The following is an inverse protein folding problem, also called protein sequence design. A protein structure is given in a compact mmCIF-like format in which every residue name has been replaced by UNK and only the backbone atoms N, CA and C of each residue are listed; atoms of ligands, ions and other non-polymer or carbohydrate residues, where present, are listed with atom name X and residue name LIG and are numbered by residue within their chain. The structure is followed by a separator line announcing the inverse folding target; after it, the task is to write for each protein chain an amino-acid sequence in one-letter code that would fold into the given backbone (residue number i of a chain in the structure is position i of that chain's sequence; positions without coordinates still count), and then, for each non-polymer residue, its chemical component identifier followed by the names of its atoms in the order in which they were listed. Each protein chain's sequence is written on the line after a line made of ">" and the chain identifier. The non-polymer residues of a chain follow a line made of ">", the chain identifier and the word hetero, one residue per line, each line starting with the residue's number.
data_IF_589508905207
#
_entry.id   IF_589508905207
#
_cell.length_a   1.000
_cell.length_b   1.000
_cell.length_c   1.000
_cell.angle_alpha   90.00
_cell.angle_beta   90.00
_cell.angle_gamma   90.00
#
_symmetry.space_group_name_H-M   'P 1'
#
loop_
_entity.id
_entity.type
_entity.pdbx_description
1 polymer ?
#
# COMPACT_ATOMS: atom_id res chain seq x y z
N UNK A 1 34.79 9.35 72.27
CA UNK A 1 34.60 8.79 71.47
C UNK A 1 33.90 7.99 70.84
N UNK A 2 33.17 7.09 71.31
CA UNK A 2 32.54 6.17 70.94
C UNK A 2 30.91 6.49 70.62
N UNK A 3 30.28 7.85 70.59
CA UNK A 3 28.89 8.28 70.59
C UNK A 3 29.51 9.55 69.00
N UNK A 4 30.64 9.47 68.52
CA UNK A 4 30.94 10.20 67.35
C UNK A 4 31.01 9.35 66.50
N UNK A 5 30.97 8.08 66.76
CA UNK A 5 31.59 6.79 65.78
C UNK A 5 29.49 6.83 65.32
N UNK A 6 29.06 6.38 66.34
CA UNK A 6 27.15 6.12 66.23
C UNK A 6 27.11 7.49 65.08
N UNK A 7 26.82 8.82 65.28
CA UNK A 7 26.66 9.75 64.74
C UNK A 7 27.32 9.69 63.09
N UNK A 8 28.57 9.09 62.64
CA UNK A 8 28.84 9.14 61.44
C UNK A 8 27.76 7.87 60.52
N UNK A 9 27.82 6.56 61.44
CA UNK A 9 26.96 5.67 61.09
C UNK A 9 25.63 6.14 60.80
N UNK A 10 24.65 6.75 61.68
CA UNK A 10 23.96 7.18 61.17
C UNK A 10 23.70 7.95 60.11
N UNK A 11 24.41 9.11 60.04
CA UNK A 11 24.47 10.25 59.07
C UNK A 11 24.71 9.07 57.72
N UNK A 12 25.86 8.40 57.84
CA UNK A 12 25.64 7.51 56.13
C UNK A 12 24.83 7.50 55.22
N UNK A 13 23.75 6.54 56.65
CA UNK A 13 21.68 5.87 56.81
C UNK A 13 21.23 6.77 55.69
N UNK A 14 21.30 8.06 56.07
CA UNK A 14 20.45 9.29 55.64
C UNK A 14 20.93 9.59 54.08
N UNK A 15 21.99 9.36 53.53
CA UNK A 15 22.23 9.41 52.33
C UNK A 15 21.89 8.55 50.94
N UNK A 16 21.39 7.24 50.97
CA UNK A 16 20.63 6.73 50.46
C UNK A 16 19.58 7.27 49.79
N UNK A 17 19.53 8.50 49.20
CA UNK A 17 18.46 8.53 48.15
C UNK A 17 18.71 8.11 47.28
N UNK A 18 18.17 7.57 46.57
CA UNK A 18 18.09 7.09 45.05
C UNK A 18 17.71 8.09 44.52
N UNK A 19 18.56 8.80 43.44
CA UNK A 19 18.39 9.77 42.52
C UNK A 19 17.38 8.72 41.37
N UNK A 20 16.75 9.80 40.89
CA UNK A 20 16.03 9.45 39.82
C UNK A 20 17.15 9.07 38.73
N UNK A 21 16.93 7.96 38.00
CA UNK A 21 18.04 7.58 36.77
C UNK A 21 17.37 8.36 35.26
N UNK A 22 18.07 8.85 34.47
CA UNK A 22 18.29 9.95 33.67
C UNK A 22 17.44 8.69 32.62
N UNK A 23 16.53 8.86 31.48
CA UNK A 23 15.74 8.37 30.54
C UNK A 23 15.93 9.43 28.90
N UNK A 24 15.69 8.51 28.35
CA UNK A 24 15.77 9.78 26.74
C UNK A 24 14.30 10.12 26.64
N UNK A 25 12.89 9.42 27.12
CA UNK A 25 11.49 9.34 27.51
C UNK A 25 10.58 9.21 28.45
N UNK A 26 9.91 9.79 28.60
CA UNK A 26 8.85 9.95 29.78
C UNK A 26 7.72 10.01 29.17
N UNK A 27 7.17 9.13 28.84
CA UNK A 27 5.12 9.05 28.94
C UNK A 27 4.60 8.98 30.26
N UNK A 28 3.61 10.02 30.13
CA UNK A 28 2.53 9.74 31.59
C UNK A 28 1.18 10.28 31.12
N UNK A 29 0.20 9.86 32.70
CA UNK A 29 -1.44 10.18 32.11
C UNK A 29 -1.74 9.42 31.22
N UNK A 30 -1.58 8.23 30.52
CA UNK A 30 -2.13 7.55 29.35
C UNK A 30 -2.48 6.35 29.90
N UNK A 31 -3.42 5.21 29.29
CA UNK A 31 -3.68 4.10 29.31
C UNK A 31 -3.29 3.27 28.13
N UNK A 32 -1.70 2.53 28.81
CA UNK A 32 -1.02 1.88 28.84
C UNK A 32 -1.39 0.70 28.78
N UNK A 33 -1.53 -0.37 27.40
CA UNK A 33 -1.73 -1.40 27.61
C UNK A 33 -0.72 -2.50 27.43
N UNK A 34 0.01 -3.30 28.74
CA UNK A 34 1.16 -3.90 28.65
C UNK A 34 1.88 -5.39 28.02
N UNK A 35 0.36 -6.23 27.75
CA UNK A 35 0.01 -7.28 26.90
C UNK A 35 0.84 -7.86 27.82
N UNK A 36 1.41 -7.63 28.80
CA UNK A 36 1.73 -9.38 30.11
C UNK A 36 0.78 -9.83 29.90
N UNK A 37 1.09 -10.94 30.81
CA UNK A 37 0.07 -12.27 31.16
C UNK A 37 -0.90 -11.97 32.14
N UNK A 38 -0.64 -10.82 32.68
CA UNK A 38 -1.70 -10.15 33.18
C UNK A 38 -3.30 -9.29 32.82
N UNK A 39 -2.45 -8.94 31.23
CA UNK A 39 -3.26 -8.06 30.32
C UNK A 39 -3.30 -6.72 31.29
N UNK A 40 -1.91 -5.95 31.79
CA UNK A 40 -2.05 -5.02 33.11
C UNK A 40 -2.46 -3.81 32.19
N UNK A 41 -2.77 -2.34 32.91
CA UNK A 41 -2.98 -1.31 32.17
C UNK A 41 -2.64 -0.84 33.00
N UNK A 42 -1.54 0.09 32.86
CA UNK A 42 -1.10 1.08 33.20
C UNK A 42 -0.89 2.74 32.68
N UNK A 43 -0.09 3.56 33.91
CA UNK A 43 -0.25 5.53 33.33
C UNK A 43 0.72 5.98 32.85
N UNK A 44 2.07 5.39 32.63
CA UNK A 44 3.23 5.83 32.93
C UNK A 44 3.94 5.08 32.37
N UNK A 45 5.14 5.63 31.41
CA UNK A 45 6.54 4.93 31.12
C UNK A 45 7.68 5.06 30.51
N UNK A 46 8.82 4.59 31.15
CA UNK A 46 10.26 5.11 30.97
C UNK A 46 11.02 4.66 29.98
N UNK A 47 11.51 5.02 28.92
CA UNK A 47 11.94 4.80 27.99
C UNK A 47 13.73 4.96 28.01
N UNK A 48 14.84 4.06 27.59
CA UNK A 48 15.82 4.40 27.03
C UNK A 48 16.12 3.27 26.24
N UNK A 49 17.32 4.06 24.93
CA UNK A 49 18.28 3.35 23.85
C UNK A 49 17.10 2.72 23.36
N UNK A 50 15.50 3.23 23.07
CA UNK A 50 14.28 2.60 22.23
C UNK A 50 13.75 1.30 23.00
N UNK A 51 14.50 1.05 23.91
CA UNK A 51 13.45 0.04 24.87
C UNK A 51 13.12 0.64 26.17
N UNK A 52 11.53 -0.31 26.96
CA UNK A 52 11.12 -0.27 27.77
C UNK A 52 11.71 -0.30 28.90
N UNK A 53 12.29 0.80 29.58
CA UNK A 53 13.19 0.43 31.03
C UNK A 53 12.19 0.05 32.17
N UNK A 54 10.84 0.71 31.77
CA UNK A 54 10.10 0.54 33.20
C UNK A 54 8.52 1.22 32.45
N UNK A 55 7.17 0.31 32.95
CA UNK A 55 6.11 0.90 33.40
C UNK A 55 5.63 0.57 34.55
N UNK A 56 5.22 1.79 34.48
CA UNK A 56 3.99 1.79 36.11
C UNK A 56 3.30 2.95 36.77
N UNK A 57 2.34 2.86 37.42
CA UNK A 57 1.56 4.21 37.61
C UNK A 57 2.33 5.53 37.04
N UNK A 58 1.76 6.81 37.18
CA UNK A 58 2.55 8.33 37.04
C UNK A 58 3.53 8.65 37.96
N UNK A 59 2.87 8.61 39.48
CA UNK A 59 4.02 8.69 40.68
C UNK A 59 5.37 7.94 40.44
N UNK A 60 5.14 6.15 40.42
CA UNK A 60 6.15 5.60 40.74
C UNK A 60 7.07 6.00 39.27
N UNK A 61 6.89 6.38 37.96
CA UNK A 61 7.74 6.47 36.97
C UNK A 61 8.08 7.97 37.13
N UNK A 62 7.34 8.71 37.68
CA UNK A 62 7.87 10.20 37.98
C UNK A 62 8.84 10.54 39.03
N UNK A 63 8.71 9.48 40.07
CA UNK A 63 9.97 9.32 40.70
C UNK A 63 11.05 8.40 40.96
N UNK A 64 11.07 8.05 40.08
CA UNK A 64 12.39 6.97 40.03
C UNK A 64 13.35 7.35 38.53
N UNK A 65 12.79 8.33 37.38
CA UNK A 65 13.31 8.76 36.39
C UNK A 65 12.94 10.03 35.88
N UNK A 66 14.01 10.84 35.56
CA UNK A 66 14.08 12.20 35.02
C UNK A 66 14.01 12.20 33.35
N UNK A 67 13.81 13.43 32.65
CA UNK A 67 13.87 13.11 31.04
C UNK A 67 14.14 14.41 30.78
N UNK A 68 14.60 15.11 29.70
CA UNK A 68 14.41 16.05 28.65
C UNK A 68 13.11 16.53 28.09
N UNK A 69 12.67 15.01 28.23
CA UNK A 69 11.44 14.58 26.87
C UNK A 69 10.30 14.03 27.97
N UNK A 70 9.63 14.84 28.15
CA UNK A 70 8.08 14.15 28.80
C UNK A 70 7.22 14.03 27.79
N UNK A 71 6.26 13.68 27.80
CA UNK A 71 5.05 13.52 27.03
C UNK A 71 3.44 13.52 27.86
N UNK A 72 2.71 14.08 28.79
CA UNK A 72 1.64 14.29 28.60
C UNK A 72 0.60 13.70 27.59
N UNK A 73 0.11 12.08 27.98
CA UNK A 73 -0.79 11.67 26.89
C UNK A 73 -2.26 12.39 27.32
N UNK A 74 -2.62 13.17 28.41
CA UNK A 74 -4.09 13.43 28.91
C UNK A 74 -5.20 12.41 28.97
N UNK A 75 -4.68 11.33 29.20
CA UNK A 75 -5.51 10.11 29.35
C UNK A 75 -6.07 9.09 27.76
N UNK A 76 -4.89 10.01 26.76
CA UNK A 76 -4.94 9.52 25.83
C UNK A 76 -4.12 7.58 25.96
N UNK A 77 -4.53 6.89 24.65
CA UNK A 77 -3.72 5.67 24.76
C UNK A 77 -2.84 5.15 24.23
N UNK A 78 -1.92 4.24 24.33
CA UNK A 78 -0.86 3.54 24.15
C UNK A 78 -0.64 1.97 23.72
N UNK A 79 -0.55 1.65 23.00
CA UNK A 79 -0.98 0.24 22.34
C UNK A 79 1.00 -0.68 21.85
N UNK A 80 0.88 -1.51 21.95
CA UNK A 80 2.53 -2.21 21.24
C UNK A 80 2.22 -1.77 19.92
N UNK A 81 3.02 -1.67 19.15
CA UNK A 81 3.25 -1.22 17.71
C UNK A 81 2.71 -2.51 16.80
N UNK A 82 1.80 -2.63 16.17
CA UNK A 82 1.59 -3.88 14.73
C UNK A 82 2.86 -4.55 14.30
N UNK A 83 2.68 -5.74 14.85
CA UNK A 83 3.89 -6.50 14.01
C UNK A 83 2.81 -7.79 13.32
N UNK A 84 3.60 -7.66 11.71
CA UNK A 84 2.96 -8.40 10.85
C UNK A 84 3.79 -9.46 10.68
N UNK A 85 3.12 -11.00 10.76
CA UNK A 85 4.02 -12.35 10.56
C UNK A 85 4.72 -12.73 9.32
N UNK A 86 3.88 -12.02 8.47
CA UNK A 86 3.85 -12.55 7.26
C UNK A 86 3.36 -11.60 5.85
N UNK A 87 4.49 -10.75 5.79
CA UNK A 87 4.21 -9.58 4.49
C UNK A 87 5.67 -10.06 3.43
N UNK A 88 4.54 -9.95 2.12
CA UNK A 88 5.66 -9.48 0.86
C UNK A 88 5.95 -8.14 0.81
N UNK A 89 6.91 -7.79 1.60
CA UNK A 89 7.50 -6.15 1.22
C UNK A 89 7.42 -5.71 -0.14
N UNK A 90 8.51 -6.55 -0.64
CA UNK A 90 9.25 -6.17 -1.95
C UNK A 90 8.13 -5.96 -2.78
N UNK A 91 7.13 -7.33 -2.90
CA UNK A 91 6.05 -7.21 -3.70
C UNK A 91 5.34 -5.88 -3.55
N UNK A 92 5.36 -6.15 -2.30
CA UNK A 92 3.96 -4.29 -2.08
C UNK A 92 4.45 -3.40 -2.42
N UNK A 93 6.13 -2.81 -2.25
CA UNK A 93 6.61 -2.03 -2.44
C UNK A 93 6.85 -1.73 -4.05
N UNK A 94 7.69 -3.02 -4.83
CA UNK A 94 7.10 -2.69 -6.66
C UNK A 94 5.75 -2.39 -7.05
N UNK A 95 4.47 -2.92 -6.23
CA UNK A 95 3.47 -2.75 -6.46
C UNK A 95 3.14 -1.02 -6.34
N UNK A 96 3.77 -0.40 -5.25
CA UNK A 96 3.52 1.29 -5.42
C UNK A 96 4.24 2.24 -6.57
N UNK A 97 5.24 1.17 -6.47
CA UNK A 97 6.58 2.35 -7.51
C UNK A 97 6.34 1.69 -9.20
N UNK A 98 5.84 0.86 -9.41
CA UNK A 98 5.48 0.09 -10.83
C UNK A 98 4.20 0.34 -11.12
N UNK A 99 3.10 1.16 -10.65
CA UNK A 99 1.93 1.18 -11.32
C UNK A 99 1.28 2.46 -10.54
N UNK A 100 0.87 3.52 -11.00
CA UNK A 100 -0.44 4.25 -10.62
C UNK A 100 -1.56 3.65 -9.89
N UNK A 101 -1.94 4.15 -8.51
CA UNK A 101 -3.20 3.93 -8.20
C UNK A 101 -4.24 4.89 -8.60
N UNK A 102 -4.71 3.83 -9.15
CA UNK A 102 -6.10 4.96 -9.95
C UNK A 102 -7.28 4.55 -8.89
N UNK A 103 -7.47 4.30 -7.53
CA UNK A 103 -8.83 4.06 -7.37
C UNK A 103 -8.98 5.08 -6.53
N UNK A 104 -10.69 5.38 -6.65
CA UNK A 104 -11.00 6.44 -6.34
C UNK A 104 -11.50 7.89 -7.22
N UNK A 105 -10.78 7.36 -8.07
CA UNK A 105 -11.04 8.80 -8.79
C UNK A 105 -12.05 9.15 -9.39
N UNK A 106 -12.49 10.94 -9.70
CA UNK A 106 -14.04 10.84 -9.59
C UNK A 106 -14.32 11.26 -11.01
N UNK A 107 -13.58 11.31 -11.90
CA UNK A 107 -13.38 11.06 -13.37
C UNK A 107 -12.39 10.97 -14.40
N UNK A 108 -12.16 10.75 -15.71
CA UNK A 108 -11.49 10.42 -16.50
C UNK A 108 -10.00 11.23 -16.34
N UNK A 109 -10.23 12.57 -16.26
CA UNK A 109 -9.36 13.79 -16.45
C UNK A 109 -8.86 13.75 -14.90
N UNK A 110 -9.01 12.83 -13.64
CA UNK A 110 -8.42 12.99 -12.58
C UNK A 110 -7.36 11.55 -12.81
N UNK A 111 -7.84 10.71 -13.20
CA UNK A 111 -7.02 9.57 -14.18
C UNK A 111 -5.61 10.23 -14.51
N UNK A 112 -5.81 11.13 -15.23
CA UNK A 112 -4.64 11.58 -16.41
C UNK A 112 -3.95 12.23 -15.70
N UNK A 113 -4.43 12.94 -14.51
CA UNK A 113 -3.06 14.04 -13.73
C UNK A 113 -2.60 12.80 -12.87
N UNK A 114 -3.28 11.34 -12.25
CA UNK A 114 -2.55 10.65 -11.45
C UNK A 114 -1.47 9.82 -12.20
N UNK A 115 -1.95 9.87 -13.16
CA UNK A 115 -0.60 9.15 -14.86
C UNK A 115 0.57 10.18 -14.42
N UNK A 116 -0.11 11.45 -14.96
CA UNK A 116 1.23 12.58 -15.23
C UNK A 116 2.03 12.60 -13.77
N UNK A 117 1.11 12.19 -12.66
CA UNK A 117 2.36 12.65 -11.70
C UNK A 117 3.15 11.68 -11.32
N UNK A 118 2.26 10.41 -11.44
CA UNK A 118 2.96 8.87 -11.49
C UNK A 118 4.09 8.96 -12.27
N UNK A 119 3.96 9.34 -13.48
CA UNK A 119 5.15 9.27 -14.32
C UNK A 119 6.34 9.81 -14.66
N UNK A 120 5.79 11.15 -13.58
CA UNK A 120 7.05 12.38 -12.91
C UNK A 120 8.06 11.71 -11.71
N UNK A 121 6.96 11.25 -11.23
CA UNK A 121 7.96 10.19 -9.70
C UNK A 121 8.55 9.21 -10.24
N UNK A 122 7.89 8.37 -10.55
CA UNK A 122 8.35 7.29 -11.10
C UNK A 122 8.33 6.70 -12.40
N UNK A 123 10.10 7.80 -13.46
CA UNK A 123 9.88 7.16 -14.61
C UNK A 123 10.43 5.93 -14.83
N UNK A 124 9.46 5.33 -16.52
CA UNK A 124 9.25 4.15 -16.59
C UNK A 124 9.08 4.13 -18.40
N UNK A 125 9.28 2.66 -18.72
CA UNK A 125 9.26 2.45 -20.12
C UNK A 125 7.84 2.12 -20.59
N UNK A 126 6.46 2.07 -19.45
CA UNK A 126 5.39 1.78 -19.31
C UNK A 126 4.89 2.16 -18.42
N UNK A 127 3.66 3.03 -18.55
CA UNK A 127 3.20 3.95 -17.79
C UNK A 127 1.55 2.73 -17.68
N UNK A 128 1.52 2.22 -16.17
CA UNK A 128 0.85 1.12 -15.94
C UNK A 128 -0.01 1.50 -14.81
N UNK A 129 -1.34 1.57 -14.71
CA UNK A 129 -2.36 2.08 -13.57
C UNK A 129 -3.35 0.88 -13.46
N UNK A 130 -3.49 1.14 -12.18
CA UNK A 130 -4.83 -0.02 -11.64
C UNK A 130 -5.81 1.06 -11.04
N UNK A 131 -7.00 0.61 -10.87
CA UNK A 131 -7.94 0.57 -10.27
C UNK A 131 -9.55 1.36 -10.30
N UNK A 132 -9.04 2.43 -11.74
CA UNK A 132 -10.29 3.09 -12.13
C UNK A 132 -11.49 2.32 -11.81
N UNK A 133 -12.52 3.30 -11.82
CA UNK A 133 -13.94 2.80 -11.71
C UNK A 133 -14.47 4.17 -12.57
N UNK A 134 -15.76 3.71 -13.92
CA UNK A 134 -16.45 4.63 -14.60
C UNK A 134 -17.49 4.83 -13.00
N UNK A 135 -18.17 3.77 -12.43
CA UNK A 135 -19.36 3.79 -11.58
C UNK A 135 -19.03 5.00 -10.60
N UNK A 136 -18.18 5.61 -10.33
CA UNK A 136 -17.39 6.23 -9.35
C UNK A 136 -17.87 7.94 -10.15
N UNK A 137 -18.00 8.10 -11.56
CA UNK A 137 -17.77 9.18 -11.95
C UNK A 137 -18.96 9.73 -12.35
N UNK A 138 -18.73 11.22 -12.13
CA UNK A 138 -19.90 12.10 -12.59
C UNK A 138 -20.83 11.05 -14.18
N UNK A 139 -19.62 11.18 -15.10
CA UNK A 139 -20.14 10.28 -16.23
C UNK A 139 -19.59 9.08 -16.48
N UNK A 140 -20.32 8.12 -16.22
CA UNK A 140 -20.37 6.92 -16.65
C UNK A 140 -20.21 6.28 -17.99
N UNK A 141 -19.37 7.27 -18.46
CA UNK A 141 -19.08 6.55 -19.94
C UNK A 141 -17.49 5.85 -19.82
N UNK A 142 -17.70 4.91 -20.56
CA UNK A 142 -15.80 4.32 -20.66
C UNK A 142 -14.87 5.20 -21.16
N UNK A 143 -14.23 5.27 -20.89
CA UNK A 143 -12.52 6.28 -21.37
C UNK A 143 -12.36 5.58 -22.97
N UNK A 144 -11.63 6.54 -23.46
CA UNK A 144 -11.77 5.76 -24.85
C UNK A 144 -10.04 6.62 -25.18
N UNK A 145 -9.30 5.66 -25.59
CA UNK A 145 -7.67 5.99 -25.56
C UNK A 145 -7.42 7.11 -26.36
N UNK A 146 -8.03 8.04 -26.72
CA UNK A 146 -7.89 8.83 -27.89
C UNK A 146 -6.93 10.03 -26.72
N UNK A 147 -6.93 10.40 -25.61
CA UNK A 147 -6.47 10.91 -24.85
C UNK A 147 -5.08 10.23 -24.05
N UNK A 148 -4.93 8.78 -24.06
CA UNK A 148 -4.13 9.20 -23.73
C UNK A 148 -3.06 8.32 -25.22
N UNK A 149 -3.45 8.58 -26.18
CA UNK A 149 -2.64 8.69 -27.53
C UNK A 149 -1.94 10.49 -27.70
N UNK A 150 -2.95 11.00 -27.45
CA UNK A 150 -2.68 12.40 -27.34
C UNK A 150 -1.89 13.14 -26.00
N UNK A 151 -1.75 12.22 -24.71
CA UNK A 151 -0.30 12.55 -23.75
C UNK A 151 0.80 11.87 -23.80
N UNK A 152 0.52 10.15 -24.57
CA UNK A 152 1.66 9.71 -24.75
C UNK A 152 1.64 8.69 -26.06
N UNK A 153 2.26 9.62 -27.11
CA UNK A 153 2.09 9.22 -28.44
C UNK A 153 3.00 7.91 -28.76
N UNK A 154 4.06 8.26 -27.80
CA UNK A 154 5.33 7.38 -28.01
C UNK A 154 5.61 5.74 -26.92
N UNK A 155 4.67 6.30 -25.66
CA UNK A 155 4.84 5.33 -24.21
C UNK A 155 3.40 4.71 -24.32
N UNK A 156 3.88 3.33 -24.14
CA UNK A 156 2.94 2.31 -24.08
C UNK A 156 2.22 2.60 -22.66
N UNK A 157 0.77 2.66 -22.71
CA UNK A 157 -0.01 2.80 -21.48
C UNK A 157 -1.22 1.28 -21.26
N UNK A 158 -0.85 1.35 -20.07
CA UNK A 158 -1.90 0.02 -19.41
C UNK A 158 -2.75 0.24 -18.21
N UNK A 159 -3.90 0.27 -17.81
CA UNK A 159 -4.59 0.67 -17.40
C UNK A 159 -5.84 -0.39 -16.96
N UNK A 160 -5.57 -0.84 -15.96
CA UNK A 160 -6.84 -2.11 -15.09
C UNK A 160 -7.96 -1.32 -14.43
N UNK A 161 -8.44 -1.67 -14.48
CA UNK A 161 -10.70 -1.74 -14.02
C UNK A 161 -10.05 -2.24 -12.89
N UNK A 162 -10.76 -1.38 -11.92
CA UNK A 162 -10.91 -2.30 -10.52
C UNK A 162 -10.96 -3.59 -10.10
N UNK A 163 -11.89 -4.39 -11.41
CA UNK A 163 -12.27 -5.93 -10.72
C UNK A 163 -11.04 -6.59 -12.23
N UNK A 164 -10.25 -6.11 -12.81
CA UNK A 164 -9.47 -6.76 -13.28
C UNK A 164 -9.90 -7.31 -14.52
N UNK A 165 -11.39 -7.50 -14.77
CA UNK A 165 -11.91 -7.23 -16.20
C UNK A 165 -11.64 -6.87 -17.23
N UNK A 166 -11.67 -5.48 -17.21
CA UNK A 166 -11.62 -4.98 -18.35
C UNK A 166 -9.90 -4.01 -18.21
N UNK A 167 -9.27 -3.29 -18.71
CA UNK A 167 -8.32 -2.54 -19.53
C UNK A 167 -8.26 -1.39 -20.48
N UNK A 168 -7.63 -0.75 -20.23
CA UNK A 168 -7.71 0.99 -21.32
C UNK A 168 -6.62 0.99 -21.87
N UNK A 169 -5.77 0.24 -23.37
CA UNK A 169 -4.70 0.60 -23.66
C UNK A 169 -4.68 1.52 -24.73
N UNK A 170 -3.97 2.21 -24.52
CA UNK A 170 -3.12 3.29 -25.82
C UNK A 170 -2.90 3.01 -27.03
N UNK A 171 -2.96 3.36 -28.60
CA UNK A 171 -2.29 2.60 -29.83
C UNK A 171 -0.72 2.22 -29.86
N UNK A 172 -0.15 2.68 -28.99
CA UNK A 172 1.15 2.35 -28.49
C UNK A 172 1.31 0.74 -27.95
N UNK A 173 0.21 0.58 -26.97
CA UNK A 173 0.47 -0.75 -26.35
C UNK A 173 -0.55 -1.94 -27.16
N UNK A 174 -1.49 -1.31 -27.44
CA UNK A 174 -2.24 -2.14 -28.34
C UNK A 174 -1.15 -2.36 -29.50
N UNK A 175 -0.23 -1.78 -30.54
CA UNK A 175 0.41 -2.50 -30.96
C UNK A 175 1.30 -3.42 -30.56
N UNK A 176 1.89 -2.89 -29.69
CA UNK A 176 2.88 -4.05 -29.19
C UNK A 176 2.28 -5.23 -28.68
N UNK A 177 0.90 -5.56 -28.41
CA UNK A 177 0.76 -6.48 -28.12
C UNK A 177 -0.11 -7.49 -29.35
N UNK A 178 0.16 -6.63 -30.16
CA UNK A 178 -0.51 -7.07 -31.51
C UNK A 178 -1.74 -7.34 -32.09
N UNK A 179 -2.95 -6.27 -30.99
CA UNK A 179 -4.26 -6.48 -31.26
C UNK A 179 -4.35 -5.25 -32.33
N UNK A 180 -5.52 -6.40 -32.99
CA UNK A 180 -5.82 -5.61 -34.04
C UNK A 180 -7.72 -5.78 -34.05
N UNK A 181 -8.34 -4.72 -34.95
CA UNK A 181 -9.78 -4.97 -35.11
C UNK A 181 -10.50 -6.74 -35.69
N UNK A 182 -9.24 -6.93 -36.33
CA UNK A 182 -9.53 -8.38 -37.00
C UNK A 182 -9.49 -9.52 -35.91
N UNK A 183 -8.97 -9.64 -34.77
CA UNK A 183 -8.42 -10.63 -34.10
C UNK A 183 -9.94 -11.45 -33.58
N UNK A 184 -9.58 -12.67 -33.50
CA UNK A 184 -10.97 -14.01 -33.79
C UNK A 184 -11.40 -13.34 -32.13
N UNK A 185 -12.95 -13.43 -31.84
CA UNK A 185 -13.31 -13.14 -30.56
C UNK A 185 -13.50 -14.82 -30.72
N UNK A 186 -12.37 -15.25 -29.37
CA UNK A 186 -12.44 -16.78 -28.85
C UNK A 186 -13.53 -16.98 -28.73
N UNK A 187 -14.78 -16.63 -28.32
CA UNK A 187 -15.99 -17.05 -27.79
C UNK A 187 -17.17 -16.57 -28.66
N UNK A 188 -17.09 -17.29 -29.98
CA UNK A 188 -18.63 -17.80 -30.71
C UNK A 188 -18.69 -19.27 -30.51
N UNK A 189 -19.53 -19.65 -29.57
CA UNK A 189 -19.98 -20.94 -28.93
C UNK A 189 -20.83 -21.40 -28.33
N UNK A 190 -22.02 -21.36 -28.81
CA UNK A 190 -23.05 -22.02 -27.94
C UNK A 190 -22.66 -23.66 -28.10
N UNK A 191 -21.73 -24.01 -26.94
CA UNK A 191 -21.73 -25.09 -27.18
C UNK A 191 -20.37 -26.02 -25.73
N UNK A 192 -20.67 -26.71 -24.88
CA UNK A 192 -19.86 -27.03 -24.40
C UNK A 192 -18.71 -27.90 -24.77
N UNK A 193 -17.50 -27.67 -24.53
CA UNK A 193 -16.34 -29.20 -23.96
C UNK A 193 -15.46 -28.96 -23.23
N UNK A 194 -15.04 -29.96 -22.27
CA UNK A 194 -13.83 -30.50 -21.40
C UNK A 194 -12.67 -29.91 -21.35
N UNK A 195 -12.33 -29.14 -19.70
CA UNK A 195 -10.84 -29.24 -19.35
C UNK A 195 -9.92 -30.79 -19.76
N UNK A 196 -8.83 -30.81 -20.38
CA UNK A 196 -7.53 -31.42 -20.08
C UNK A 196 -6.36 -31.07 -19.11
N UNK A 197 -6.38 -31.34 -17.84
CA UNK A 197 -4.79 -31.37 -17.08
C UNK A 197 -3.70 -32.35 -18.41
N UNK A 198 -2.87 -31.19 -18.12
CA UNK A 198 -1.45 -31.90 -18.60
C UNK A 198 -0.07 -30.83 -17.87
N UNK A 199 0.71 -32.21 -16.99
CA UNK A 199 1.54 -31.07 -16.28
C UNK A 199 2.81 -31.11 -17.40
N UNK A 200 3.71 -30.16 -17.11
CA UNK A 200 5.54 -29.92 -17.91
C UNK A 200 5.94 -28.97 -16.54
N UNK A 201 7.08 -29.69 -15.94
CA UNK A 201 8.18 -28.77 -15.77
C UNK A 201 9.39 -28.47 -16.28
N UNK A 202 9.96 -27.20 -16.15
CA UNK A 202 11.09 -27.11 -16.80
C UNK A 202 11.74 -25.69 -16.91
N UNK A 203 12.30 -25.14 -16.67
CA UNK A 203 13.36 -23.74 -16.23
C UNK A 203 13.12 -22.73 -17.58
N UNK A 204 12.08 -22.10 -17.12
CA UNK A 204 12.71 -20.68 -17.15
C UNK A 204 11.54 -20.11 -15.92
N UNK A 205 12.37 -19.18 -15.22
CA UNK A 205 11.85 -18.41 -13.87
C UNK A 205 12.28 -17.44 -13.54
N UNK A 206 11.96 -16.25 -14.72
CA UNK A 206 12.65 -15.35 -14.48
C UNK A 206 12.00 -14.08 -15.83
N UNK A 207 11.54 -13.14 -15.32
CA UNK A 207 11.11 -11.96 -15.66
C UNK A 207 9.74 -11.49 -16.12
N UNK A 208 8.60 -12.67 -17.13
CA UNK A 208 7.20 -11.79 -17.27
C UNK A 208 6.36 -13.36 -17.35
N UNK A 209 6.80 -14.23 -16.80
CA UNK A 209 6.07 -15.65 -17.68
C UNK A 209 4.69 -15.78 -17.62
N UNK A 210 4.09 -15.24 -18.47
CA UNK A 210 3.54 -15.80 -19.84
C UNK A 210 2.22 -14.77 -20.37
N UNK A 211 3.13 -13.11 -20.73
CA UNK A 211 2.05 -12.09 -21.82
C UNK A 211 2.51 -12.52 -23.21
N UNK A 212 3.13 -13.66 -23.14
CA UNK A 212 3.55 -14.00 -24.48
C UNK A 212 3.21 -15.25 -25.16
N UNK A 213 2.77 -16.07 -24.55
CA UNK A 213 1.87 -17.53 -24.88
C UNK A 213 0.35 -17.92 -24.24
N UNK A 214 -0.09 -17.05 -23.66
CA UNK A 214 -1.62 -16.74 -22.86
C UNK A 214 -2.14 -15.28 -23.05
N UNK A 215 -2.10 -14.58 -24.19
CA UNK A 215 -2.64 -13.28 -24.60
C UNK A 215 -3.29 -13.67 -26.15
N UNK A 216 -3.53 -15.15 -26.01
CA UNK A 216 -4.69 -15.62 -27.44
C UNK A 216 -6.12 -15.10 -26.37
N UNK A 217 -6.54 -14.01 -26.77
CA UNK A 217 -7.72 -13.64 -26.21
C UNK A 217 -8.61 -13.64 -25.02
N UNK A 218 -8.57 -12.42 -24.27
CA UNK A 218 -9.13 -12.02 -22.94
C UNK A 218 -9.48 -10.57 -23.40
N UNK A 219 -10.42 -10.45 -23.88
CA UNK A 219 -11.03 -9.02 -24.20
C UNK A 219 -12.60 -9.20 -24.33
N UNK A 220 -13.70 -9.26 -23.05
CA UNK A 220 -15.03 -9.53 -23.22
C UNK A 220 -15.29 -8.67 -21.88
N UNK A 221 -16.24 -7.88 -22.17
CA UNK A 221 -17.62 -6.99 -23.42
C UNK A 221 -18.00 -5.93 -22.66
N UNK A 222 -17.86 -4.97 -22.98
CA UNK A 222 -18.62 -3.54 -22.94
C UNK A 222 -19.40 -3.53 -24.22
N UNK A 223 -20.56 -4.09 -24.65
CA UNK A 223 -21.72 -3.32 -25.65
C UNK A 223 -21.48 -2.04 -25.75
N UNK A 224 -20.84 -1.12 -26.49
CA UNK A 224 -20.34 0.25 -26.90
C UNK A 224 -19.31 0.64 -27.23
N UNK A 225 -18.93 -0.08 -28.69
CA UNK A 225 -18.48 0.37 -29.52
C UNK A 225 -19.14 0.73 -30.86
N UNK A 226 -19.96 1.49 -30.40
CA UNK A 226 -20.07 2.62 -32.09
C UNK A 226 -19.50 2.87 -33.16
N UNK A 227 -18.91 1.79 -33.47
CA UNK A 227 -18.44 1.94 -35.15
C UNK A 227 -19.44 2.51 -36.10
N UNK A 228 -19.87 4.11 -35.65
CA UNK A 228 -20.51 4.46 -37.02
C UNK A 228 -19.88 4.74 -38.00
N UNK A 229 -19.43 3.61 -39.62
CA UNK A 229 -18.70 4.08 -40.56
C UNK A 229 -20.19 4.63 -41.58
N UNK A 230 -19.35 5.70 -42.41
CA UNK A 230 -20.21 6.44 -43.35
C UNK A 230 -21.03 5.64 -44.14
N UNK A 231 -21.89 5.08 -44.52
CA UNK A 231 -22.52 4.07 -45.72
C UNK A 231 -22.20 5.04 -46.83
N UNK A 232 -21.15 4.61 -48.14
CA UNK A 232 -20.99 5.16 -49.09
C UNK A 232 -22.20 4.42 -49.84
N UNK A 233 -22.70 5.33 -50.59
CA UNK A 233 -24.15 5.26 -51.74
C UNK A 233 -23.51 4.29 -52.80
N UNK A 234 -23.71 3.20 -53.26
CA UNK A 234 -23.40 3.18 -55.15
C UNK A 234 -25.12 2.72 -55.15
N UNK A 235 -25.17 3.68 -55.98
CA UNK A 235 -26.89 3.84 -56.93
C UNK A 235 -26.45 2.21 -58.19
N UNK A 236 -27.56 1.89 -58.24
CA UNK A 236 -27.50 0.69 -58.90
C UNK A 236 -26.94 0.37 -60.16
#
# INVERSE_FOLDING_TARGET
>A
MKNFSYALIMLAMISSCSQPKEVDLIIYNAKIYTVDSAFSVQSAMAISNGKVESVDNDKAILSRYFSSKIINMNGGFVYPGFIDAHSHFVGYAEGLVSRADLVGTASFEEVLLRLQEFENQFPSQWLVGRGWDQNDWEKQEFPTKERLDELWPNKPVYLSRVDGHAALLNSKALQIAGITADCPNSYSGNSRIHKKKRSFRGRAQLFLQRFNKRLRCWIRICRYSIFRCPAERRSP
#
